data_IF_131588216750
#
_entry.id   IF_131588216750
#
_cell.length_a   1.000
_cell.length_b   1.000
_cell.length_c   1.000
_cell.angle_alpha   90.00
_cell.angle_beta   90.00
_cell.angle_gamma   90.00
#
_symmetry.space_group_name_H-M   'P 1'
#
loop_
_entity.id
_entity.type
_entity.pdbx_description
1 polymer ?
#
# COMPACT_ATOMS: atom_id res chain seq x y z
N UNK A 1 -16.85 -11.89 -2.57
CA UNK A 1 -17.78 -13.22 -2.02
C UNK A 1 -16.95 -13.65 -0.70
N UNK A 2 -17.15 -14.14 0.63
CA UNK A 2 -16.43 -14.58 1.31
C UNK A 2 -15.75 -15.98 0.70
N UNK A 3 -14.36 -15.94 1.58
CA UNK A 3 -13.58 -17.23 1.37
C UNK A 3 -12.90 -17.10 2.79
N UNK A 4 -13.24 -18.66 3.26
CA UNK A 4 -12.99 -19.06 4.48
C UNK A 4 -13.22 -18.20 5.48
N UNK A 5 -12.47 -17.58 6.21
CA UNK A 5 -12.53 -16.91 7.22
C UNK A 5 -12.08 -15.37 7.30
N UNK A 6 -11.66 -14.96 5.90
CA UNK A 6 -11.53 -13.80 5.29
C UNK A 6 -13.36 -13.15 4.70
N UNK A 7 -13.97 -12.18 5.66
CA UNK A 7 -14.74 -11.54 4.21
C UNK A 7 -14.43 -10.61 3.71
N UNK A 8 -13.27 -10.05 2.74
CA UNK A 8 -12.66 -9.91 1.93
C UNK A 8 -11.49 -9.85 1.66
N UNK A 9 -11.11 -10.09 0.76
CA UNK A 9 -9.57 -10.26 0.05
C UNK A 9 -8.76 -9.47 -1.13
N UNK A 10 -7.72 -8.67 -1.05
CA UNK A 10 -7.32 -8.14 -2.04
C UNK A 10 -6.11 -9.13 -2.64
N UNK A 11 -5.92 -9.20 -3.50
CA UNK A 11 -4.90 -9.33 -4.49
C UNK A 11 -4.24 -8.79 -5.59
N UNK A 12 -2.71 -8.52 -4.97
CA UNK A 12 -1.96 -7.68 -6.07
C UNK A 12 -1.72 -8.66 -7.01
N UNK A 13 -1.60 -8.73 -8.53
CA UNK A 13 -1.05 -9.41 -9.56
C UNK A 13 -0.14 -8.65 -10.02
N UNK A 14 1.58 -9.28 -9.54
CA UNK A 14 2.72 -8.67 -9.98
C UNK A 14 2.53 -8.86 -11.94
N UNK A 15 2.34 -7.26 -12.08
CA UNK A 15 2.57 -7.25 -13.72
C UNK A 15 3.55 -8.29 -14.16
N UNK A 16 3.57 -8.83 -15.42
CA UNK A 16 5.05 -9.90 -16.28
C UNK A 16 5.87 -9.33 -15.86
N UNK A 17 6.90 -10.12 -15.25
CA UNK A 17 8.61 -9.96 -15.73
C UNK A 17 9.19 -8.53 -15.08
N UNK A 18 8.37 -8.06 -13.90
CA UNK A 18 9.27 -6.62 -13.09
C UNK A 18 10.06 -7.15 -12.14
N UNK A 19 11.36 -7.13 -12.77
CA UNK A 19 12.39 -7.87 -11.50
C UNK A 19 12.83 -6.55 -10.57
N UNK A 20 12.37 -5.20 -10.89
CA UNK A 20 12.71 -4.49 -9.77
C UNK A 20 11.45 -3.28 -10.00
N UNK A 21 11.57 -3.15 -8.60
CA UNK A 21 9.63 -2.08 -8.40
C UNK A 21 10.64 -1.08 -7.70
N UNK A 22 9.46 0.71 -8.55
CA UNK A 22 10.02 2.01 -8.57
C UNK A 22 9.63 2.33 -6.97
N UNK A 23 9.43 3.23 -6.26
CA UNK A 23 9.09 3.94 -5.02
C UNK A 23 7.95 4.35 -5.60
N UNK A 24 7.48 5.01 -6.43
CA UNK A 24 5.64 5.25 -7.09
C UNK A 24 5.15 4.25 -6.67
N UNK A 25 5.15 2.66 -7.71
CA UNK A 25 4.87 1.55 -7.30
C UNK A 25 4.73 0.79 -5.95
N UNK A 26 5.50 1.19 -5.24
CA UNK A 26 5.67 0.63 -3.67
C UNK A 26 4.45 1.66 -2.89
N UNK A 27 4.75 3.10 -3.26
CA UNK A 27 4.01 4.20 -2.56
C UNK A 27 2.31 3.29 -3.02
N UNK A 28 2.19 3.41 -4.75
CA UNK A 28 0.83 2.96 -5.04
C UNK A 28 0.31 1.15 -4.19
N UNK A 29 0.85 0.27 -4.23
CA UNK A 29 0.66 -0.67 -3.02
C UNK A 29 0.13 -0.49 -1.76
N UNK A 30 0.93 0.50 -1.42
CA UNK A 30 0.56 1.42 0.11
C UNK A 30 -0.88 1.43 0.42
N UNK A 31 -1.54 3.14 -0.81
CA UNK A 31 -2.21 3.57 -1.31
C UNK A 31 -3.42 2.15 -1.67
N UNK A 32 -3.54 1.25 -2.17
CA UNK A 32 -4.10 0.25 -2.50
C UNK A 32 -4.59 -0.50 -1.52
N UNK A 33 -3.55 -1.03 -0.69
CA UNK A 33 -3.84 -1.71 0.85
C UNK A 33 -4.69 -0.78 1.60
N UNK A 34 -4.97 0.40 1.60
CA UNK A 34 -4.97 1.39 2.45
C UNK A 34 -6.46 1.82 2.10
N UNK A 35 -7.09 1.08 1.18
CA UNK A 35 -8.36 1.80 -0.11
C UNK A 35 -9.67 1.47 0.56
N UNK A 36 -9.31 0.35 1.37
CA UNK A 36 -10.41 -0.66 1.97
C UNK A 36 -10.87 0.19 3.70
N UNK A 37 -9.78 0.61 4.03
CA UNK A 37 -10.36 1.63 5.56
C UNK A 37 -10.03 3.61 5.11
N UNK A 38 -9.74 3.53 3.83
CA UNK A 38 -10.17 4.83 3.30
C UNK A 38 -11.61 4.91 2.77
N UNK A 39 -12.10 4.16 2.14
CA UNK A 39 -13.68 3.99 1.94
C UNK A 39 -14.46 4.21 3.01
N UNK A 40 -13.98 3.03 4.04
CA UNK A 40 -15.18 3.32 5.27
C UNK A 40 -14.97 4.18 5.97
N UNK A 41 -13.61 5.38 6.18
CA UNK A 41 -13.64 6.86 6.06
C UNK A 41 -14.79 7.84 5.97
N UNK A 42 -14.32 7.53 4.75
CA UNK A 42 -14.92 8.51 3.47
C UNK A 42 -17.04 8.27 3.73
N UNK A 43 -17.23 7.06 3.82
CA UNK A 43 -18.76 6.38 3.42
C UNK A 43 -19.73 6.66 4.78
N UNK A 44 -18.63 5.75 5.54
CA UNK A 44 -19.42 6.04 7.54
C UNK A 44 -18.46 6.47 8.72
N UNK A 45 -17.53 7.59 7.76
CA UNK A 45 -17.03 8.45 9.00
C UNK A 45 -16.40 7.85 9.47
N UNK A 46 -15.11 8.89 10.67
CA UNK A 46 -13.82 7.90 11.00
C UNK A 46 -14.52 7.47 12.14
N UNK A 47 -15.21 7.57 13.06
CA UNK A 47 -15.99 7.02 13.91
C UNK A 47 -16.28 5.48 14.18
N UNK A 48 -16.95 5.11 12.53
CA UNK A 48 -17.39 3.77 11.87
C UNK A 48 -16.52 3.08 11.41
N UNK A 49 -15.48 2.88 11.15
CA UNK A 49 -14.08 2.82 10.77
C UNK A 49 -14.01 1.48 11.56
N UNK A 50 -13.90 0.20 10.72
CA UNK A 50 -13.91 -1.41 11.45
C UNK A 50 -12.91 -1.67 11.74
N UNK A 51 -12.54 -3.29 12.70
CA UNK A 51 -11.20 -3.56 12.39
C UNK A 51 -10.92 -4.48 11.10
N UNK A 52 -11.47 -4.38 10.13
CA UNK A 52 -11.61 -5.00 8.78
C UNK A 52 -10.36 -5.13 8.19
N UNK A 53 -10.33 -4.08 8.10
CA UNK A 53 -8.65 -3.23 7.51
C UNK A 53 -7.23 -3.18 8.50
N UNK A 54 -7.04 -4.80 9.55
CA UNK A 54 -6.21 -5.05 10.44
C UNK A 54 -4.90 -5.62 9.79
N UNK A 55 -5.60 -6.61 8.77
CA UNK A 55 -4.08 -7.53 8.02
C UNK A 55 -3.30 -6.11 7.02
N UNK A 56 -4.04 -5.39 6.33
CA UNK A 56 -3.69 -4.55 5.42
C UNK A 56 -3.04 -3.55 5.87
N UNK A 57 -3.43 -2.97 7.25
CA UNK A 57 -2.38 -1.94 8.22
C UNK A 57 -1.23 -2.39 8.33
N UNK A 58 -1.30 -3.91 9.10
CA UNK A 58 0.43 -4.44 9.25
C UNK A 58 0.74 -4.76 7.79
N UNK A 59 0.47 -4.88 6.80
CA UNK A 59 1.39 -5.10 5.46
C UNK A 59 1.96 -3.79 5.34
N UNK A 60 0.86 -2.67 5.56
CA UNK A 60 1.44 -1.34 5.03
C UNK A 60 2.93 -0.86 5.55
N UNK A 61 2.27 -1.26 6.90
CA UNK A 61 3.66 -1.02 8.22
C UNK A 61 4.85 -1.48 7.96
N UNK A 62 4.52 -2.73 7.61
CA UNK A 62 6.10 -3.36 7.19
C UNK A 62 6.15 -3.14 5.66
N UNK A 63 5.63 -3.11 4.88
CA UNK A 63 6.05 -2.64 3.36
C UNK A 63 6.84 -0.66 3.83
N UNK A 64 6.26 0.08 4.49
CA UNK A 64 6.86 1.37 4.58
C UNK A 64 8.16 1.20 5.11
N UNK A 65 8.11 0.30 6.63
CA UNK A 65 9.61 0.29 7.01
C UNK A 65 10.70 -0.30 6.06
N UNK A 66 10.11 -1.32 5.25
CA UNK A 66 11.04 -2.19 4.35
C UNK A 66 11.49 -0.76 3.30
N UNK A 67 11.13 0.23 2.96
CA UNK A 67 11.09 1.35 2.50
C UNK A 67 11.91 2.47 2.59
N UNK A 68 11.99 2.26 4.27
CA UNK A 68 12.55 3.37 4.83
C UNK A 68 14.13 2.64 5.39
N UNK A 69 14.08 1.47 5.80
CA UNK A 69 15.17 1.09 6.17
C UNK A 69 16.12 0.39 5.82
N UNK A 70 15.42 -0.11 4.42
CA UNK A 70 16.10 -1.60 3.59
C UNK A 70 16.76 -0.80 2.35
N UNK A 71 15.57 -0.22 1.38
CA UNK A 71 15.27 0.38 0.39
C UNK A 71 16.18 1.65 -0.09
N UNK A 72 16.32 1.77 1.23
CA UNK A 72 17.08 3.90 0.97
C UNK A 72 15.84 4.97 0.73
N UNK A 73 14.60 4.69 0.41
CA UNK A 73 13.93 5.48 -0.51
C UNK A 73 13.26 6.35 0.64
N UNK A 74 13.96 6.74 1.60
CA UNK A 74 12.83 8.08 2.64
C UNK A 74 13.78 9.36 2.90
N UNK A 75 13.96 9.75 3.37
CA UNK A 75 14.31 10.88 3.50
C UNK A 75 15.65 11.03 4.33
N UNK A 76 15.79 9.89 5.10
CA UNK A 76 16.85 9.86 5.51
C UNK A 76 17.84 9.44 4.67
N UNK A 77 17.90 9.28 3.31
CA UNK A 77 18.59 8.63 2.02
C UNK A 77 18.77 7.41 1.77
N UNK A 78 19.92 7.08 0.77
CA UNK A 78 20.11 5.89 0.19
C UNK A 78 21.25 5.00 0.80
N UNK A 79 20.68 4.99 2.41
CA UNK A 79 21.03 3.94 3.61
C UNK A 79 20.62 3.15 3.96
N UNK A 80 21.17 1.57 3.83
CA UNK A 80 20.88 0.84 4.52
C UNK A 80 20.67 0.97 5.93
N UNK A 81 19.44 1.28 6.89
CA UNK A 81 19.50 1.21 7.90
C UNK A 81 19.58 -0.14 9.05
N UNK A 82 18.41 -0.97 8.62
CA UNK A 82 18.48 -2.59 8.99
C UNK A 82 19.74 -3.58 8.27
N UNK A 83 20.72 -3.90 8.28
CA UNK A 83 21.74 -4.98 7.83
C UNK A 83 20.65 -6.48 7.80
N UNK A 84 20.76 -6.72 6.64
CA UNK A 84 19.75 -8.00 6.01
C UNK A 84 20.56 -9.14 6.87
N UNK A 85 20.24 -9.61 8.25
CA UNK A 85 20.35 -10.52 8.86
C UNK A 85 19.79 -11.62 8.41
N UNK A 86 20.45 -12.18 7.33
CA UNK A 86 20.26 -13.11 6.96
C UNK A 86 21.81 -13.93 6.89
N UNK A 87 22.19 -14.47 8.49
CA UNK A 87 23.00 -15.45 8.42
C UNK A 87 22.35 -15.87 10.36
N UNK A 88 21.79 -17.36 10.04
CA UNK A 88 20.66 -17.46 11.28
C UNK A 88 22.37 -18.51 11.26
N UNK A 89 23.38 -18.33 12.35
CA UNK A 89 24.06 -19.12 13.22
C UNK A 89 23.66 -18.89 14.25
N UNK A 90 22.97 -20.29 14.46
CA UNK A 90 22.49 -20.49 15.99
C UNK A 90 23.54 -20.34 17.31
N UNK A 91 22.95 -19.55 17.65
CA UNK A 91 23.97 -18.92 18.97
C UNK A 91 24.75 -17.87 19.28
N UNK A 92 24.21 -16.83 18.58
CA UNK A 92 24.72 -15.74 18.93
C UNK A 92 23.28 -14.39 18.97
N UNK A 93 22.18 -14.82 18.75
CA UNK A 93 21.10 -13.99 18.17
C UNK A 93 20.46 -14.10 20.00
N UNK A 94 21.11 -14.13 21.04
CA UNK A 94 20.68 -13.86 22.30
C UNK A 94 21.51 -12.73 22.94
N UNK A 95 22.50 -12.06 22.27
CA UNK A 95 22.74 -10.74 22.23
C UNK A 95 23.47 -9.93 21.38
N UNK A 96 22.32 -10.34 20.62
CA UNK A 96 22.39 -8.47 19.80
C UNK A 96 21.10 -7.47 19.72
N UNK A 97 22.20 -6.45 20.55
CA UNK A 97 22.06 -5.46 20.97
C UNK A 97 21.62 -4.55 19.43
N UNK A 98 20.49 -4.02 19.22
CA UNK A 98 20.49 -3.28 17.82
C UNK A 98 21.48 -2.54 17.45
N UNK A 99 22.24 -2.75 16.36
CA UNK A 99 23.27 -1.92 15.64
C UNK A 99 22.97 -0.48 15.49
N UNK A 100 21.58 -0.17 15.65
CA UNK A 100 20.98 0.92 15.48
C UNK A 100 21.10 1.57 16.91
N UNK A 101 21.65 3.14 16.51
CA UNK A 101 21.32 4.12 17.52
C UNK A 101 19.63 4.40 17.92
N UNK A 102 19.39 4.10 19.32
CA UNK A 102 18.04 4.74 20.13
C UNK A 102 17.82 5.97 18.84
N UNK A 103 18.29 7.10 18.05
CA UNK A 103 18.02 8.51 17.69
C UNK A 103 17.66 7.97 16.49
N UNK A 104 18.43 7.16 16.01
CA UNK A 104 18.30 6.39 14.18
C UNK A 104 16.90 5.45 14.25
N UNK A 105 16.84 4.95 15.59
CA UNK A 105 15.50 4.22 15.45
C UNK A 105 13.83 4.82 15.70
N UNK A 106 14.10 6.32 16.53
CA UNK A 106 13.21 7.04 16.19
C UNK A 106 12.98 7.97 14.90
N UNK A 107 13.97 7.85 14.22
CA UNK A 107 14.18 8.48 12.87
C UNK A 107 13.21 7.66 11.90
N UNK A 108 13.88 6.29 11.79
CA UNK A 108 12.96 5.88 11.27
C UNK A 108 11.39 5.54 11.68
N UNK A 109 11.03 5.42 12.67
CA UNK A 109 9.74 5.40 12.90
C UNK A 109 8.85 6.71 12.72
N UNK A 110 9.15 7.73 12.86
CA UNK A 110 8.88 9.32 12.17
C UNK A 110 8.81 8.63 10.86
N UNK A 111 9.55 8.62 9.95
CA UNK A 111 9.64 8.30 8.46
C UNK A 111 8.79 7.41 7.92
N UNK A 112 8.23 6.34 8.68
CA UNK A 112 7.46 5.46 8.77
C UNK A 112 5.88 5.86 8.96
N UNK A 113 5.57 6.71 10.07
CA UNK A 113 4.41 7.06 10.48
C UNK A 113 4.32 8.03 9.11
N UNK A 114 5.28 9.11 8.91
CA UNK A 114 4.83 10.21 8.06
C UNK A 114 4.80 9.68 6.42
N UNK A 115 5.20 8.66 6.09
CA UNK A 115 4.96 7.81 5.01
C UNK A 115 3.71 7.46 4.99
N UNK A 116 3.19 6.74 5.36
CA UNK A 116 1.83 5.80 5.64
C UNK A 116 0.71 6.75 6.17
N UNK A 117 0.89 7.82 6.51
CA UNK A 117 -0.07 8.95 7.11
C UNK A 117 -0.41 9.76 5.48
N UNK A 118 0.79 10.28 4.95
CA UNK A 118 0.44 10.98 3.34
C UNK A 118 -0.14 9.86 2.49
N UNK A 119 0.58 8.70 2.77
CA UNK A 119 -0.50 7.49 1.65
C UNK A 119 -1.69 7.52 1.91
N UNK A 120 -2.43 7.88 3.38
CA UNK A 120 -3.81 7.53 3.62
C UNK A 120 -4.24 8.48 3.31
N UNK A 121 -3.71 10.26 3.25
CA UNK A 121 -4.31 11.47 3.11
C UNK A 121 -4.56 11.14 1.53
N UNK A 122 -3.47 11.32 0.68
CA UNK A 122 -3.94 10.67 -0.48
C UNK A 122 -4.88 10.15 -1.54
N UNK A 123 -5.21 8.85 -0.37
CA UNK A 123 -6.55 7.52 -0.67
C UNK A 123 -7.39 8.66 -0.29
N UNK A 124 -7.93 9.18 0.67
CA UNK A 124 -8.88 9.42 1.17
C UNK A 124 -9.34 10.63 0.01
N UNK A 125 -8.11 11.37 -0.27
CA UNK A 125 -8.61 12.54 -1.34
C UNK A 125 -9.41 11.67 -2.81
N UNK A 126 -8.59 10.80 -3.15
CA UNK A 126 -8.78 9.48 -4.45
C UNK A 126 -10.50 9.39 -4.29
N UNK A 127 -10.60 8.21 -3.14
CA UNK A 127 -11.64 7.67 -2.76
C UNK A 127 -12.90 9.12 -2.47
N UNK A 128 -13.05 10.50 -1.65
CA UNK A 128 -13.72 11.05 -1.82
C UNK A 128 -13.65 11.98 -3.13
N UNK A 129 -12.45 12.00 -4.02
CA UNK A 129 -12.99 12.74 -5.43
C UNK A 129 -13.93 11.89 -6.64
N UNK A 130 -13.47 10.35 -6.17
CA UNK A 130 -14.23 9.45 -6.49
C UNK A 130 -15.63 8.91 -6.33
N UNK A 131 -16.26 9.43 -5.87
CA UNK A 131 -17.29 8.64 -4.61
C UNK A 131 -18.18 8.19 -5.76
N UNK A 132 -18.78 9.01 -7.13
CA UNK A 132 -20.19 8.69 -7.78
C UNK A 132 -19.56 7.68 -8.18
N UNK A 133 -18.06 7.55 -8.56
CA UNK A 133 -17.60 5.99 -9.66
C UNK A 133 -17.76 4.75 -8.32
N UNK A 134 -17.38 5.07 -7.30
CA UNK A 134 -17.21 4.20 -5.78
C UNK A 134 -18.71 3.59 -5.75
N UNK A 135 -19.57 4.09 -5.30
CA UNK A 135 -21.42 4.27 -5.79
C UNK A 135 -21.71 3.07 -6.66
N UNK A 136 -21.72 3.64 -7.77
CA UNK A 136 -22.16 3.02 -9.01
C UNK A 136 -21.41 1.69 -8.85
N UNK A 137 -20.27 1.17 -9.20
CA UNK A 137 -18.95 0.33 -8.84
C UNK A 137 -20.18 -0.73 -7.55
N UNK A 138 -20.43 -0.08 -6.29
CA UNK A 138 -21.33 -1.09 -5.22
C UNK A 138 -22.53 -1.33 -5.64
N UNK A 139 -22.85 -0.80 -6.61
CA UNK A 139 -24.66 -1.14 -6.94
C UNK A 139 -24.11 -2.32 -8.01
N UNK A 140 -23.69 -2.07 -8.96
CA UNK A 140 -22.85 -3.16 -10.19
C UNK A 140 -22.52 -4.08 -9.29
N UNK A 141 -21.76 -4.27 -8.67
CA UNK A 141 -21.30 -5.68 -7.80
C UNK A 141 -22.61 -6.34 -6.88
N UNK A 142 -23.04 -5.60 -6.27
CA UNK A 142 -24.37 -5.97 -5.40
C UNK A 142 -25.43 -6.87 -6.45
N UNK A 143 -25.82 -6.22 -8.04
CA UNK A 143 -26.25 -7.23 -8.88
C UNK A 143 -25.35 -7.92 -9.63
N UNK A 144 -24.03 -8.06 -9.40
CA UNK A 144 -23.69 -8.82 -10.87
C UNK A 144 -22.63 -9.89 -9.92
N UNK A 145 -22.29 -9.79 -8.55
CA UNK A 145 -21.61 -10.46 -7.77
C UNK A 145 -20.14 -10.49 -8.22
N UNK A 146 -19.60 -10.09 -9.23
CA UNK A 146 -18.68 -10.47 -9.98
C UNK A 146 -18.24 -9.38 -11.12
N UNK A 147 -17.42 -8.61 -11.54
CA UNK A 147 -16.93 -7.73 -12.59
C UNK A 147 -15.55 -7.90 -12.90
N UNK A 148 -15.15 -8.28 -14.10
CA UNK A 148 -13.99 -8.11 -15.40
C UNK A 148 -13.40 -6.52 -14.88
N UNK A 149 -12.06 -6.79 -15.29
CA UNK A 149 -10.89 -5.76 -15.16
C UNK A 149 -11.40 -5.02 -16.51
N UNK A 150 -11.90 -5.18 -17.18
CA UNK A 150 -12.67 -4.12 -18.31
C UNK A 150 -13.11 -3.51 -18.50
N UNK A 151 -14.73 -4.45 -17.99
CA UNK A 151 -15.93 -3.98 -17.16
C UNK A 151 -15.51 -2.95 -16.34
N UNK A 152 -14.85 -3.49 -15.08
CA UNK A 152 -14.19 -1.96 -14.45
C UNK A 152 -14.02 -0.79 -14.69
N UNK A 153 -12.86 -1.17 -15.69
CA UNK A 153 -12.41 -0.10 -16.57
C UNK A 153 -13.36 1.18 -17.02
N UNK A 154 -14.20 0.55 -17.68
CA UNK A 154 -15.31 0.94 -18.30
C UNK A 154 -15.94 2.26 -17.61
N UNK A 155 -16.36 1.23 -16.64
CA UNK A 155 -17.32 1.96 -15.30
C UNK A 155 -16.61 3.20 -15.34
N UNK A 156 -15.32 2.91 -14.53
CA UNK A 156 -14.52 3.94 -13.85
C UNK A 156 -14.82 5.37 -14.77
N UNK A 157 -14.39 5.15 -16.26
CA UNK A 157 -13.53 5.76 -16.93
C UNK A 157 -14.83 6.65 -17.32
N UNK A 158 -16.53 6.46 -17.14
CA UNK A 158 -17.25 7.67 -16.89
C UNK A 158 -17.29 8.59 -15.84
N UNK A 159 -16.53 8.58 -14.92
CA UNK A 159 -16.56 9.09 -13.66
C UNK A 159 -15.37 10.02 -13.68
N UNK A 160 -14.39 9.06 -14.47
CA UNK A 160 -12.47 10.10 -14.14
C UNK A 160 -11.59 9.56 -15.09
N UNK A 161 -10.59 10.14 -15.51
CA UNK A 161 -9.52 9.64 -16.38
C UNK A 161 -8.68 9.12 -15.90
N UNK A 162 -8.74 7.66 -16.19
CA UNK A 162 -8.08 6.08 -15.97
C UNK A 162 -6.66 6.71 -16.47
N UNK A 163 -5.79 6.66 -15.81
CA UNK A 163 -4.27 6.95 -16.15
C UNK A 163 -3.64 6.40 -16.88
N UNK A 164 -3.29 6.16 -18.28
CA UNK A 164 -2.85 5.53 -19.39
C UNK A 164 -1.24 5.23 -18.52
N UNK A 165 -0.79 3.90 -18.40
CA UNK A 165 0.30 3.25 -17.78
C UNK A 165 1.38 3.58 -18.77
N UNK A 166 1.71 5.28 -18.75
CA UNK A 166 3.26 5.78 -19.07
C UNK A 166 4.43 5.11 -19.20
N UNK A 167 4.28 3.75 -20.19
CA UNK A 167 5.51 3.43 -19.99
C UNK A 167 6.86 4.13 -21.01
N UNK A 168 7.21 4.77 -20.15
CA UNK A 168 8.49 6.01 -20.46
C UNK A 168 9.64 4.87 -20.72
N UNK A 169 9.99 4.12 -21.63
CA UNK A 169 11.20 3.96 -21.87
C UNK A 169 12.55 4.71 -21.91
N UNK A 170 13.23 4.97 -20.76
CA UNK A 170 14.24 5.62 -20.74
C UNK A 170 15.42 5.08 -21.92
N UNK A 171 15.39 5.52 -23.21
CA UNK A 171 16.55 4.96 -23.64
C UNK A 171 17.53 5.82 -23.32
N UNK A 172 18.56 4.97 -22.78
CA UNK A 172 20.28 5.21 -22.85
C UNK A 172 20.78 5.61 -23.98
N UNK A 173 21.15 6.90 -24.67
CA UNK A 173 22.19 6.68 -25.80
C UNK A 173 23.14 6.64 -24.87
#
# INVERSE_FOLDING_TARGET
VPRGQAQGLTWFSPDEEQTLVTRAQLKARIMGALGGRAAEDVVFGHQEVTTGAGGDIQQVASMARNMVTRLGMSDLGPVALEGGGQEVFLGRDLMSRSEISESISQQIDIQVRDMVKRCYEETVEIVASNREAIDRLVELLIEKETMGGDEFKAVVAEFTAVPEKDRTVVTLD
#
